data_IF_589209209222
#
_entry.id   IF_589209209222
#
_cell.length_a   1.000
_cell.length_b   1.000
_cell.length_c   1.000
_cell.angle_alpha   90.00
_cell.angle_beta   90.00
_cell.angle_gamma   90.00
#
_symmetry.space_group_name_H-M   'P 1'
#
loop_
_entity.id
_entity.type
_entity.pdbx_description
1 polymer ?
#
# COMPACT_ATOMS: atom_id res chain seq x y z
N UNK A 1 1.34 4.94 -17.02
CA UNK A 1 0.75 4.93 -15.67
C UNK A 1 1.48 3.26 -14.89
N UNK A 2 1.46 3.09 -13.85
CA UNK A 2 1.94 2.55 -13.11
C UNK A 2 1.47 1.06 -12.94
N UNK A 3 2.09 0.36 -13.18
CA UNK A 3 2.20 -0.98 -13.51
C UNK A 3 2.54 -1.73 -12.00
N UNK A 4 1.62 -2.92 -11.68
CA UNK A 4 2.43 -3.76 -10.35
C UNK A 4 2.86 -5.18 -11.09
N UNK A 5 3.54 -5.55 -11.02
CA UNK A 5 3.96 -7.48 -11.17
C UNK A 5 4.82 -7.19 -10.01
N UNK A 6 5.49 -8.92 -10.26
CA UNK A 6 6.48 -9.74 -9.63
C UNK A 6 7.61 -9.77 -10.53
N UNK A 7 7.48 -9.15 -11.55
CA UNK A 7 8.60 -9.45 -12.22
C UNK A 7 9.61 -8.69 -12.63
N UNK A 8 8.88 -6.89 -12.39
CA UNK A 8 9.49 -6.05 -12.36
C UNK A 8 10.97 -5.80 -12.03
N UNK A 9 10.74 -6.63 -10.86
CA UNK A 9 12.31 -6.08 -9.73
C UNK A 9 12.65 -4.92 -9.13
N UNK A 10 11.65 -4.28 -9.15
CA UNK A 10 11.50 -2.67 -8.74
C UNK A 10 11.49 -2.72 -7.30
N UNK A 11 11.88 -2.22 -6.59
CA UNK A 11 11.86 -1.64 -5.02
C UNK A 11 10.65 -0.86 -5.26
N UNK A 12 10.04 -1.27 -4.70
CA UNK A 12 8.31 -1.08 -4.04
C UNK A 12 8.55 -0.40 -2.73
N UNK A 13 8.38 1.33 -2.96
CA UNK A 13 7.96 2.17 -1.31
C UNK A 13 6.75 2.62 -0.96
N UNK A 14 6.07 1.77 -0.18
CA UNK A 14 5.14 2.44 0.38
C UNK A 14 5.23 3.56 1.76
N UNK A 15 5.24 4.74 1.28
CA UNK A 15 4.88 5.69 2.32
C UNK A 15 3.10 6.49 2.93
N UNK A 16 3.18 6.03 4.50
CA UNK A 16 1.97 5.90 4.90
C UNK A 16 2.11 6.98 5.87
N UNK A 17 0.94 8.35 5.55
CA UNK A 17 0.77 9.04 6.89
C UNK A 17 -0.38 9.15 7.23
N UNK A 18 -0.49 8.60 8.66
CA UNK A 18 -1.51 9.53 9.40
C UNK A 18 -2.15 10.66 9.99
N UNK A 19 -3.22 11.54 10.20
CA UNK A 19 -3.37 12.27 10.80
C UNK A 19 -4.60 12.74 11.05
N UNK A 20 -4.67 13.78 12.00
CA UNK A 20 -5.88 13.86 13.38
C UNK A 20 -6.78 14.45 12.23
N UNK A 21 -6.72 15.48 10.93
CA UNK A 21 -8.16 16.43 10.61
C UNK A 21 -8.03 16.46 9.20
N UNK A 22 -9.27 16.24 8.30
CA UNK A 22 -9.24 16.59 6.93
C UNK A 22 -8.60 17.67 6.47
N UNK A 23 -8.18 18.86 7.29
CA UNK A 23 -7.57 19.75 6.71
C UNK A 23 -5.95 19.52 6.64
N UNK A 24 -5.51 18.48 7.61
CA UNK A 24 -3.93 18.20 7.54
C UNK A 24 -4.13 17.34 6.56
N UNK A 25 -5.02 16.73 5.73
CA UNK A 25 -4.95 15.28 4.63
C UNK A 25 -4.54 16.58 3.71
N UNK A 26 -5.71 17.40 3.49
CA UNK A 26 -5.37 17.95 2.46
C UNK A 26 -4.15 18.81 1.88
N UNK A 27 -3.35 19.61 3.04
CA UNK A 27 -1.89 19.60 3.24
C UNK A 27 -1.52 19.31 2.93
N UNK A 28 -1.52 17.54 3.04
CA UNK A 28 -0.41 16.58 3.07
C UNK A 28 -0.84 16.16 1.16
N UNK A 29 -1.29 16.12 1.10
CA UNK A 29 -1.68 15.57 -0.78
C UNK A 29 -1.22 16.98 -1.40
N UNK A 30 -1.33 18.00 -0.92
CA UNK A 30 -0.95 19.21 -1.55
C UNK A 30 0.54 19.32 -1.54
N UNK A 31 1.50 19.01 -0.78
CA UNK A 31 2.39 18.99 -0.39
C UNK A 31 3.00 17.33 -1.14
N UNK A 32 2.71 15.97 -1.00
CA UNK A 32 2.75 14.86 -1.83
C UNK A 32 2.83 15.55 -3.61
N UNK A 33 1.97 15.93 -3.59
CA UNK A 33 1.31 16.42 -5.14
C UNK A 33 2.77 17.52 -5.77
N UNK A 34 3.40 18.14 -5.48
CA UNK A 34 4.23 19.07 -5.35
C UNK A 34 5.39 18.38 -5.62
N UNK A 35 5.79 17.32 -4.85
CA UNK A 35 6.74 16.41 -4.90
C UNK A 35 6.93 15.55 -5.84
N UNK A 36 5.86 14.87 -6.20
CA UNK A 36 5.42 14.02 -7.40
C UNK A 36 5.76 14.90 -8.99
N UNK A 37 5.00 16.01 -8.80
CA UNK A 37 5.32 16.68 -9.79
C UNK A 37 6.60 17.42 -10.05
N UNK A 38 7.62 17.68 -9.08
CA UNK A 38 9.18 17.99 -9.00
C UNK A 38 9.82 16.95 -8.78
N UNK A 39 9.47 15.70 -9.31
CA UNK A 39 10.54 14.71 -9.18
C UNK A 39 11.15 14.01 -10.82
N UNK A 40 12.58 14.31 -10.33
CA UNK A 40 13.90 13.68 -11.30
C UNK A 40 14.26 13.72 -10.59
N UNK A 41 14.52 12.52 -9.68
CA UNK A 41 15.42 11.94 -9.14
C UNK A 41 15.98 10.43 -9.77
N UNK A 42 17.28 10.28 -10.07
CA UNK A 42 17.62 9.32 -10.74
C UNK A 42 16.98 8.04 -9.70
N UNK A 43 16.70 7.32 -10.79
CA UNK A 43 15.94 5.76 -10.64
C UNK A 43 14.42 5.51 -10.01
N UNK A 44 14.35 6.76 -9.62
CA UNK A 44 12.81 7.02 -9.48
C UNK A 44 12.30 6.90 -11.36
N UNK A 45 11.29 5.87 -11.07
CA UNK A 45 10.09 5.21 -11.66
C UNK A 45 8.58 5.53 -11.76
N UNK A 46 7.96 5.61 -11.02
CA UNK A 46 6.61 6.40 -10.72
C UNK A 46 6.47 6.57 -9.19
N UNK A 47 5.18 7.51 -8.66
CA UNK A 47 4.61 7.80 -7.81
C UNK A 47 3.28 7.82 -7.89
N UNK A 48 2.35 6.96 -6.91
CA UNK A 48 1.32 6.80 -7.01
C UNK A 48 0.24 7.92 -5.38
N UNK A 49 -0.27 8.45 -5.21
CA UNK A 49 -0.79 9.45 -4.44
C UNK A 49 -1.96 9.05 -4.25
N UNK A 50 -2.23 8.94 -2.90
CA UNK A 50 -3.91 8.01 -2.22
C UNK A 50 -4.21 9.02 -1.05
N UNK A 51 -5.63 9.37 -1.01
CA UNK A 51 -6.26 10.24 -0.26
C UNK A 51 -7.28 9.12 1.09
N UNK A 52 -6.69 9.44 2.62
CA UNK A 52 -7.59 8.33 2.68
C UNK A 52 -9.16 8.28 3.02
N UNK A 53 -9.95 7.52 3.06
CA UNK A 53 -11.02 7.55 2.97
C UNK A 53 -11.79 6.61 4.37
N UNK A 54 -11.08 5.96 5.15
CA UNK A 54 -11.59 5.85 6.35
C UNK A 54 -11.18 6.59 8.04
N UNK A 55 -10.46 7.04 7.22
CA UNK A 55 -9.46 7.71 8.67
C UNK A 55 -8.49 8.84 7.93
N UNK A 56 -8.26 10.09 8.18
CA UNK A 56 -7.79 11.03 7.61
C UNK A 56 -6.06 10.84 7.78
N UNK A 57 -5.04 10.67 6.15
CA UNK A 57 -4.29 10.47 6.05
C UNK A 57 -4.15 9.95 4.58
N UNK A 58 -2.79 9.71 4.21
CA UNK A 58 -2.23 9.72 2.59
C UNK A 58 -1.69 8.95 2.62
N UNK A 59 -1.28 7.81 1.58
CA UNK A 59 -0.10 6.74 1.16
C UNK A 59 0.46 7.66 -0.19
N UNK A 60 1.93 6.98 -0.46
CA UNK A 60 2.35 7.19 -1.91
C UNK A 60 3.00 5.94 -2.41
N UNK A 61 2.48 5.04 -3.31
CA UNK A 61 2.91 3.63 -4.04
C UNK A 61 4.27 4.56 -4.72
N UNK A 62 5.20 4.03 -4.92
CA UNK A 62 6.67 4.63 -5.32
C UNK A 62 7.25 3.48 -5.62
N UNK A 63 7.56 3.60 -7.39
CA UNK A 63 8.67 2.41 -7.39
C UNK A 63 9.95 3.17 -7.85
N UNK A 64 10.96 2.36 -7.58
CA UNK A 64 12.58 3.04 -7.63
C UNK A 64 13.26 1.65 -8.43
N UNK A 65 14.17 1.64 -9.04
CA UNK A 65 14.75 1.11 -9.29
C UNK A 65 15.98 0.18 -8.53
N UNK A 66 16.29 0.96 -7.33
CA UNK A 66 16.73 0.20 -6.91
C UNK A 66 17.03 0.88 -4.99
N UNK A 67 17.31 0.50 -4.15
CA UNK A 67 17.67 1.03 -2.84
C UNK A 67 18.56 1.78 -2.16
N UNK A 68 19.88 2.05 -3.34
CA UNK A 68 20.79 2.48 -3.16
C UNK A 68 20.22 4.23 -3.76
N UNK A 69 19.17 4.29 -5.26
CA UNK A 69 18.59 5.05 -5.66
C UNK A 69 17.80 5.92 -4.25
N UNK A 70 17.05 5.44 -4.16
CA UNK A 70 16.10 5.62 -2.47
C UNK A 70 17.08 6.13 -1.84
N UNK A 71 18.16 5.43 -1.50
CA UNK A 71 19.23 6.33 0.08
C UNK A 71 20.07 7.42 -0.72
N UNK A 72 19.65 7.78 -2.04
CA UNK A 72 20.33 8.67 -2.38
C UNK A 72 19.59 9.94 -2.34
N UNK A 73 18.31 9.68 -2.32
CA UNK A 73 17.06 10.95 -2.18
C UNK A 73 16.95 11.45 -0.34
N UNK A 74 16.83 10.09 -0.02
CA UNK A 74 17.32 10.45 1.90
C UNK A 74 18.25 10.82 2.03
N UNK A 75 19.46 10.79 1.59
CA UNK A 75 20.50 11.72 1.95
C UNK A 75 20.67 13.33 1.63
N UNK A 76 19.89 13.73 0.48
CA UNK A 76 19.80 14.84 0.08
C UNK A 76 19.29 16.22 1.19
N UNK A 77 19.65 16.81 1.14
CA UNK A 77 19.17 18.05 2.08
C UNK A 77 17.86 18.63 2.11
N UNK A 78 16.79 18.65 1.37
CA UNK A 78 15.99 18.75 0.75
C UNK A 78 14.76 17.75 1.93
N UNK A 79 15.27 16.81 1.34
CA UNK A 79 14.47 15.66 2.29
C UNK A 79 14.58 15.51 3.73
N UNK A 80 16.06 15.61 4.38
CA UNK A 80 16.39 15.88 5.51
C UNK A 80 15.97 17.15 6.25
N UNK A 81 16.26 18.59 5.48
CA UNK A 81 15.26 19.93 6.00
C UNK A 81 14.30 20.29 5.34
N UNK A 82 13.44 20.20 4.75
CA UNK A 82 12.29 20.26 3.90
C UNK A 82 11.30 19.42 4.26
N UNK A 83 11.31 18.62 3.54
CA UNK A 83 10.21 17.29 3.33
C UNK A 83 9.79 16.55 5.15
N UNK A 84 10.32 16.28 5.26
CA UNK A 84 10.77 15.36 6.60
C UNK A 84 9.85 16.24 7.92
N UNK A 85 10.78 17.80 8.33
CA UNK A 85 9.67 18.68 8.86
C UNK A 85 8.45 18.93 8.43
N UNK A 86 8.44 18.89 7.35
CA UNK A 86 6.75 19.70 6.93
C UNK A 86 5.84 18.68 7.19
N UNK A 87 5.83 17.32 6.99
CA UNK A 87 5.61 15.92 7.35
C UNK A 87 5.25 16.19 8.74
N UNK A 88 6.27 15.81 9.27
CA UNK A 88 6.44 15.60 10.94
C UNK A 88 5.33 16.74 11.67
N UNK A 89 4.77 18.12 11.08
CA UNK A 89 3.65 18.89 11.75
C UNK A 89 2.68 18.80 11.76
N UNK A 90 2.39 17.96 10.51
CA UNK A 90 1.32 17.53 9.68
C UNK A 90 0.37 15.82 10.16
N UNK A 91 1.21 15.50 10.67
CA UNK A 91 1.28 13.91 10.89
C UNK A 91 1.12 13.82 12.16
N UNK A 92 0.35 12.89 12.72
CA UNK A 92 0.36 11.51 13.76
C UNK A 92 0.90 11.13 13.84
N UNK A 93 1.25 9.96 12.73
CA UNK A 93 2.58 8.98 12.35
C UNK A 93 3.10 8.84 10.77
N UNK A 94 4.23 8.69 10.82
CA UNK A 94 5.17 8.19 9.49
C UNK A 94 5.61 7.31 9.77
N UNK A 95 5.08 5.94 8.36
CA UNK A 95 5.72 5.24 7.83
C UNK A 95 6.39 5.36 6.90
N UNK A 96 7.73 4.78 6.73
CA UNK A 96 8.07 4.80 5.02
C UNK A 96 8.67 3.16 5.31
N UNK A 97 7.98 2.36 4.10
CA UNK A 97 7.91 1.35 3.66
C UNK A 97 8.71 1.32 2.60
N UNK A 98 9.96 -0.48 2.57
CA UNK A 98 11.02 -0.60 1.62
C UNK A 98 10.58 -1.88 1.55
N UNK A 99 9.87 -2.68 0.09
CA UNK A 99 9.02 -3.55 -0.19
C UNK A 99 9.98 -4.33 -1.65
N UNK A 100 9.25 -5.28 -1.44
CA UNK A 100 9.51 -6.14 -2.29
C UNK A 100 7.78 -6.80 -2.76
N UNK A 101 7.37 -7.00 -3.87
CA UNK A 101 6.20 -7.32 -4.51
C UNK A 101 6.16 -9.02 -4.57
N UNK A 102 5.84 -9.64 -4.13
CA UNK A 102 5.67 -11.24 -3.66
C UNK A 102 4.77 -12.28 -4.54
N UNK A 103 3.91 -11.49 -4.65
CA UNK A 103 2.34 -12.36 -5.11
C UNK A 103 1.52 -11.22 -5.47
N UNK A 104 1.02 -11.71 -6.72
CA UNK A 104 0.15 -10.65 -7.35
C UNK A 104 -1.62 -11.33 -7.96
N UNK A 105 -2.56 -11.08 -7.59
CA UNK A 105 -4.28 -11.93 -7.73
C UNK A 105 -4.91 -10.69 -8.70
N UNK A 106 -5.43 -11.28 -9.63
CA UNK A 106 -6.75 -10.23 -10.69
C UNK A 106 -7.73 -10.89 -10.37
N UNK A 107 -8.98 -10.36 -10.82
CA UNK A 107 -10.51 -10.67 -11.25
C UNK A 107 -10.05 -10.85 -12.55
N UNK A 108 -10.40 -11.80 -13.32
CA UNK A 108 -10.26 -12.52 -15.00
C UNK A 108 -10.37 -11.72 -15.78
N UNK A 109 -11.00 -10.33 -15.39
CA UNK A 109 -11.50 -8.88 -16.08
C UNK A 109 -10.95 -8.10 -16.47
N UNK A 110 -9.29 -8.46 -15.58
CA UNK A 110 -8.39 -7.84 -15.89
C UNK A 110 -6.80 -8.07 -16.45
N UNK A 111 -7.19 -9.18 -17.24
CA UNK A 111 -6.35 -9.66 -17.77
C UNK A 111 -4.66 -9.72 -17.15
N UNK A 112 -4.75 -10.03 -15.88
CA UNK A 112 -3.47 -10.16 -15.49
C UNK A 112 -2.53 -9.25 -14.77
N UNK A 113 -3.42 -7.67 -15.19
CA UNK A 113 -2.79 -6.64 -15.34
C UNK A 113 -3.26 -5.51 -14.23
N UNK A 114 -2.50 -5.79 -13.48
CA UNK A 114 -2.91 -4.51 -11.94
C UNK A 114 -2.22 -3.10 -12.73
N UNK A 115 -3.16 -2.17 -12.16
CA UNK A 115 -2.55 -0.62 -12.74
C UNK A 115 -2.91 0.12 -11.86
N UNK A 116 -2.47 1.12 -11.43
CA UNK A 116 -3.15 1.96 -10.11
C UNK A 116 -3.21 3.18 -10.54
N UNK A 117 -3.95 4.22 -10.87
CA UNK A 117 -3.99 5.50 -11.82
C UNK A 117 -5.75 6.10 -11.07
N UNK A 118 -5.86 7.64 -10.99
CA UNK A 118 -7.06 8.00 -10.68
C UNK A 118 -8.19 8.14 -11.71
N UNK A 119 -7.68 7.51 -12.89
CA UNK A 119 -9.00 6.96 -13.98
C UNK A 119 -9.65 5.79 -13.48
N UNK A 120 -9.13 4.48 -12.80
CA UNK A 120 -9.76 3.67 -12.65
C UNK A 120 -10.90 3.69 -11.78
N UNK A 121 -10.88 4.71 -10.86
CA UNK A 121 -11.40 5.09 -9.63
C UNK A 121 -11.57 3.39 -8.53
N UNK A 122 -10.37 3.01 -8.67
CA UNK A 122 -10.23 2.10 -7.73
C UNK A 122 -10.81 2.52 -6.12
N UNK A 123 -11.90 1.53 -5.58
CA UNK A 123 -11.63 1.86 -4.14
C UNK A 123 -10.59 1.33 -3.18
N UNK A 124 -9.46 1.74 -2.75
CA UNK A 124 -7.90 0.68 -2.57
C UNK A 124 -8.44 0.58 -1.17
N UNK A 125 -7.92 -0.80 -0.45
CA UNK A 125 -7.48 -1.08 1.24
C UNK A 125 -5.98 -1.75 1.13
N UNK A 126 -5.35 -0.66 1.95
CA UNK A 126 -4.01 -0.97 2.18
C UNK A 126 -3.66 -1.68 3.67
N UNK A 127 -3.64 -2.37 4.25
CA UNK A 127 -3.05 -3.28 5.20
C UNK A 127 -2.04 -3.55 6.01
N UNK A 128 -1.25 -3.36 6.71
CA UNK A 128 -0.59 -3.32 7.15
C UNK A 128 0.25 -4.44 8.38
N UNK A 129 0.51 -5.45 8.29
CA UNK A 129 0.42 -6.59 9.32
C UNK A 129 1.76 -6.53 9.54
N UNK A 130 2.14 -6.59 10.95
CA UNK A 130 3.20 -6.88 11.76
C UNK A 130 3.19 -7.89 12.32
N UNK A 131 4.80 -9.18 12.03
CA UNK A 131 4.94 -10.49 12.09
C UNK A 131 5.82 -10.60 12.96
N UNK A 132 5.98 -11.51 13.86
CA UNK A 132 7.83 -12.34 14.20
C UNK A 132 8.45 -12.62 12.76
N UNK A 133 9.57 -12.40 12.67
CA UNK A 133 10.71 -12.68 11.63
C UNK A 133 11.04 -13.80 10.98
N UNK A 134 10.44 -15.24 12.01
CA UNK A 134 10.21 -16.60 11.67
C UNK A 134 9.14 -16.88 11.00
N UNK A 135 7.85 -16.08 11.21
CA UNK A 135 6.79 -16.14 10.56
C UNK A 135 6.03 -15.46 9.51
N UNK A 136 7.14 -14.50 8.97
CA UNK A 136 6.97 -13.52 7.90
C UNK A 136 6.28 -14.10 6.80
N UNK A 137 7.35 -15.56 6.48
CA UNK A 137 7.19 -16.21 4.91
C UNK A 137 5.86 -16.64 4.86
N UNK A 138 5.31 -17.49 6.23
CA UNK A 138 4.30 -17.86 6.57
C UNK A 138 2.80 -17.56 6.40
N UNK A 139 3.06 -15.94 6.98
CA UNK A 139 2.21 -14.98 7.08
C UNK A 139 1.74 -14.76 5.36
N UNK A 140 2.96 -14.54 4.28
CA UNK A 140 2.82 -14.01 3.60
C UNK A 140 2.06 -14.77 2.33
N UNK A 141 2.45 -16.26 2.70
CA UNK A 141 1.51 -17.60 1.67
C UNK A 141 0.37 -17.28 2.10
N UNK A 142 -0.42 -16.73 3.32
CA UNK A 142 -1.42 -16.87 3.66
C UNK A 142 -2.19 -15.45 3.02
N UNK A 143 -1.87 -14.40 3.34
CA UNK A 143 -2.03 -13.18 2.58
C UNK A 143 -2.09 -13.42 0.88
N UNK A 144 -1.45 -14.23 0.66
CA UNK A 144 -1.48 -14.36 -1.02
C UNK A 144 -2.56 -15.39 -1.59
N UNK A 145 -1.55 -16.52 -1.73
CA UNK A 145 -1.99 -18.01 -1.99
C UNK A 145 -3.68 -18.39 -1.56
N UNK A 146 -3.10 -17.94 -0.04
CA UNK A 146 -3.96 -18.57 0.89
C UNK A 146 -5.69 -17.81 0.74
N UNK A 147 -5.46 -16.87 -0.41
CA UNK A 147 -6.78 -16.09 -0.66
C UNK A 147 -6.99 -16.35 -2.01
N UNK A 148 -6.86 -17.46 -2.39
CA UNK A 148 -7.07 -17.51 -3.82
C UNK A 148 -9.07 -17.62 -4.35
N UNK A 149 -9.93 -17.35 -2.81
CA UNK A 149 -11.02 -17.57 -3.17
C UNK A 149 -11.53 -16.25 -3.34
N UNK A 150 -10.78 -14.93 -3.01
CA UNK A 150 -10.96 -13.74 -3.74
C UNK A 150 -11.94 -13.41 -4.75
N UNK A 151 -11.16 -14.17 -5.54
CA UNK A 151 -11.53 -13.96 -7.17
C UNK A 151 -13.37 -14.12 -7.28
N UNK A 152 -14.11 -14.75 -6.39
CA UNK A 152 -15.28 -14.93 -6.51
C UNK A 152 -16.61 -13.69 -5.62
N UNK A 153 -15.56 -12.88 -5.07
CA UNK A 153 -16.04 -11.89 -4.45
C UNK A 153 -16.53 -10.84 -4.85
N UNK A 154 -18.02 -10.71 -4.82
CA UNK A 154 -18.59 -9.79 -5.70
C UNK A 154 -17.69 -8.11 -5.36
N UNK A 155 -17.26 -7.53 -6.24
CA UNK A 155 -16.34 -6.21 -6.36
C UNK A 155 -15.07 -6.47 -5.99
N UNK A 156 -14.34 -7.41 -5.85
CA UNK A 156 -13.07 -7.51 -6.07
C UNK A 156 -12.64 -7.24 -6.79
N UNK A 157 -11.69 -6.72 -7.64
CA UNK A 157 -10.91 -6.44 -8.48
C UNK A 157 -9.49 -7.16 -8.32
N UNK A 158 -8.45 -6.99 -7.50
CA UNK A 158 -7.00 -6.97 -7.36
C UNK A 158 -6.44 -7.18 -6.00
N UNK A 159 -5.66 -8.07 -6.00
CA UNK A 159 -4.51 -7.64 -4.67
C UNK A 159 -2.98 -8.14 -4.98
N UNK A 160 -2.30 -7.49 -4.19
CA UNK A 160 -0.85 -7.55 -4.02
C UNK A 160 -0.43 -8.18 -2.72
N UNK A 161 0.78 -8.52 -2.48
CA UNK A 161 1.30 -8.95 -1.01
C UNK A 161 3.07 -8.36 -1.10
N UNK A 162 3.33 -7.28 -0.61
CA UNK A 162 4.07 -6.73 -0.41
C UNK A 162 4.57 -7.29 0.89
N UNK A 163 6.15 -8.16 0.43
CA UNK A 163 7.40 -8.68 1.45
C UNK A 163 8.35 -7.35 2.21
N UNK A 164 8.12 -6.77 3.27
CA UNK A 164 8.90 -5.90 3.99
C UNK A 164 9.86 -6.26 4.21
N UNK A 165 10.94 -5.16 3.60
CA UNK A 165 12.47 -5.62 3.41
C UNK A 165 13.10 -4.63 4.72
N UNK A 166 12.56 -3.31 5.07
CA UNK A 166 13.52 -2.41 5.71
C UNK A 166 11.99 -1.26 6.22
N UNK A 167 11.78 -0.66 7.07
CA UNK A 167 10.79 0.41 7.25
C UNK A 167 11.99 1.78 8.33
N UNK A 168 11.57 2.80 7.76
CA UNK A 168 11.76 3.87 8.98
C UNK A 168 10.24 4.13 9.64
N UNK A 169 10.91 4.27 10.79
CA UNK A 169 9.34 4.16 11.84
C UNK A 169 8.21 3.40 12.48
N UNK A 170 8.93 2.05 11.77
CA UNK A 170 8.25 0.71 12.24
C UNK A 170 9.63 -0.17 12.80
N UNK A 171 9.50 -1.25 13.43
CA UNK A 171 10.28 -1.74 13.95
C UNK A 171 9.71 -3.34 13.54
N UNK A 172 11.09 -4.67 13.11
CA UNK A 172 10.15 -5.87 13.14
C UNK A 172 10.03 -6.29 11.82
N UNK A 173 9.77 -7.23 11.47
CA UNK A 173 8.96 -8.11 10.16
C UNK A 173 7.49 -7.07 9.54
N UNK A 174 7.45 -7.27 8.84
CA UNK A 174 5.74 -6.95 8.02
C UNK A 174 6.11 -7.17 6.75
N UNK A 175 4.19 -7.37 6.47
CA UNK A 175 3.37 -7.32 5.55
C UNK A 175 3.07 -6.79 5.07
N UNK A 176 2.65 -6.08 3.67
CA UNK A 176 2.06 -5.29 3.38
C UNK A 176 0.75 -6.04 2.31
N UNK A 177 -1.10 -6.16 2.45
CA UNK A 177 -1.80 -6.23 1.31
C UNK A 177 -2.20 -4.58 0.94
N UNK A 178 -1.95 -5.12 -0.40
CA UNK A 178 -2.85 -3.50 -1.40
C UNK A 178 -3.72 -4.45 -2.45
N UNK A 179 -5.23 -3.31 -2.30
CA UNK A 179 -6.27 -4.60 -2.66
C UNK A 179 -7.16 -3.15 -3.11
N UNK A 180 -7.50 -3.75 -4.27
CA UNK A 180 -8.84 -2.83 -4.88
C UNK A 180 -10.11 -3.10 -5.21
N UNK A 181 -10.62 -2.74 -5.01
CA UNK A 181 -12.22 -3.09 -4.96
C UNK A 181 -12.83 -2.04 -6.08
N UNK A 182 -14.66 -2.35 -6.24
CA UNK A 182 -15.37 -1.34 -7.13
C UNK A 182 -15.79 -0.69 -6.62
N UNK A 183 -16.15 -0.97 -5.15
CA UNK A 183 -16.22 0.45 -4.95
C UNK A 183 -16.63 0.26 -2.62
N UNK A 184 -16.43 1.12 -2.24
CA UNK A 184 -16.66 1.32 -0.77
C UNK A 184 -17.80 -0.12 -0.33
N UNK A 185 -18.89 0.38 -0.77
CA UNK A 185 -20.12 -0.72 -0.45
C UNK A 185 -19.73 -2.51 -0.76
N UNK A 186 -18.61 -2.38 -2.18
CA UNK A 186 -18.54 -4.18 -2.09
C UNK A 186 -17.13 -4.20 -1.08
N UNK A 187 -16.56 -3.59 -0.84
CA UNK A 187 -15.33 -3.78 0.07
C UNK A 187 -16.03 -3.99 1.69
N UNK A 188 -16.83 -3.08 1.94
CA UNK A 188 -17.37 -3.02 3.10
C UNK A 188 -18.69 -3.95 3.48
N UNK A 189 -19.07 -5.06 2.55
CA UNK A 189 -20.00 -6.19 2.07
C UNK A 189 -18.45 -7.20 2.64
N UNK A 190 -17.60 -7.49 2.27
CA UNK A 190 -16.42 -8.16 2.29
C UNK A 190 -16.15 -8.17 3.76
N UNK A 191 -15.74 -6.97 4.31
CA UNK A 191 -15.10 -6.76 5.51
C UNK A 191 -15.39 -7.18 6.45
N UNK A 192 -17.10 -6.77 6.33
CA UNK A 192 -18.38 -6.90 7.45
C UNK A 192 -19.01 -8.06 7.42
N UNK A 193 -18.64 -9.25 6.34
CA UNK A 193 -19.38 -10.27 6.31
C UNK A 193 -19.29 -10.76 7.60
N UNK A 194 -20.23 -11.54 8.98
CA UNK A 194 -19.98 -12.20 9.92
C UNK A 194 -19.00 -13.53 9.69
N UNK A 195 -18.39 -13.68 10.98
CA UNK A 195 -17.75 -14.71 10.85
C UNK A 195 -18.29 -15.85 10.44
N UNK A 196 -19.50 -16.23 11.02
CA UNK A 196 -20.19 -17.66 10.98
C UNK A 196 -20.87 -18.22 9.52
N UNK A 197 -21.08 -16.62 8.94
CA UNK A 197 -21.01 -16.77 7.29
C UNK A 197 -20.02 -16.82 6.47
N UNK A 198 -18.90 -16.59 6.58
CA UNK A 198 -17.54 -16.23 6.03
C UNK A 198 -17.76 -18.10 5.44
N UNK A 199 -17.21 -18.48 4.37
CA UNK A 199 -16.83 -19.91 4.38
C UNK A 199 -15.80 -20.54 4.80
N UNK A 200 -15.71 -21.64 4.92
CA UNK A 200 -14.88 -22.58 6.13
C UNK A 200 -12.97 -22.36 5.21
N UNK A 201 -12.70 -22.29 4.40
CA UNK A 201 -11.56 -21.69 3.83
C UNK A 201 -11.15 -20.34 4.42
N UNK A 202 -12.35 -19.35 4.15
CA UNK A 202 -11.76 -17.92 4.70
C UNK A 202 -11.62 -17.61 6.42
N UNK A 203 -12.35 -18.57 6.76
CA UNK A 203 -12.50 -18.43 8.56
C UNK A 203 -11.37 -19.24 8.67
N UNK A 204 -10.50 -20.40 8.03
CA UNK A 204 -9.63 -20.31 8.64
C UNK A 204 -8.22 -20.18 7.99
N UNK A 205 -8.39 -19.35 7.04
CA UNK A 205 -7.36 -18.29 6.90
C UNK A 205 -7.36 -17.31 7.56
N UNK A 206 -7.87 -16.71 8.15
CA UNK A 206 -8.37 -15.48 8.86
C UNK A 206 -7.70 -15.70 10.48
N UNK A 207 -8.30 -17.02 10.94
CA UNK A 207 -7.96 -17.40 12.08
C UNK A 207 -6.38 -17.58 11.82
N UNK A 208 -5.64 -18.27 11.07
CA UNK A 208 -4.41 -18.22 10.74
C UNK A 208 -3.71 -17.06 10.51
N UNK A 209 -4.15 -16.53 9.96
CA UNK A 209 -3.33 -14.61 10.01
C UNK A 209 -3.63 -13.74 11.40
N UNK A 210 -4.75 -14.24 12.04
CA UNK A 210 -4.76 -13.73 13.36
C UNK A 210 -3.56 -14.14 14.44
N UNK A 211 -3.54 -15.71 14.22
CA UNK A 211 -2.61 -16.15 15.02
C UNK A 211 -0.97 -15.45 14.89
N UNK A 212 -0.69 -15.69 13.38
CA UNK A 212 1.00 -14.72 13.21
C UNK A 212 0.51 -13.14 13.22
N UNK A 213 -0.22 -12.83 13.43
CA UNK A 213 0.20 -11.31 13.52
C UNK A 213 0.13 -10.76 14.86
N UNK A 214 0.85 -9.62 14.65
CA UNK A 214 1.33 -9.03 16.17
C UNK A 214 0.50 -7.70 16.26
N UNK A 215 0.13 -7.32 14.89
CA UNK A 215 -0.42 -6.14 15.00
C UNK A 215 -1.26 -5.73 13.38
N UNK A 216 -2.04 -5.12 13.52
CA UNK A 216 -2.66 -4.80 11.85
C UNK A 216 -3.30 -3.74 12.07
N UNK A 217 -2.72 -2.19 10.83
CA UNK A 217 -3.24 -1.45 10.72
C UNK A 217 -3.80 -1.27 9.14
N UNK A 218 -4.90 -0.77 9.11
CA UNK A 218 -5.60 -0.99 7.76
C UNK A 218 -5.88 1.07 7.61
N UNK A 219 -6.21 0.97 6.17
CA UNK A 219 -7.26 2.43 5.99
C UNK A 219 -7.50 2.36 4.55
N UNK A 220 -8.39 2.67 4.18
CA UNK A 220 -9.06 2.73 2.64
C UNK A 220 -8.46 4.70 1.93
N UNK A 221 -8.40 4.58 0.65
CA UNK A 221 -8.07 5.14 -0.26
C UNK A 221 -8.41 5.05 -1.53
N UNK A 222 -8.51 6.37 -1.72
CA UNK A 222 -9.30 6.96 -3.20
C UNK A 222 -7.46 7.48 -4.22
N UNK A 223 -7.37 7.06 -4.72
CA UNK A 223 -6.02 7.33 -5.74
C UNK A 223 -6.37 8.99 -6.24
N UNK A 224 -5.44 9.51 -6.23
CA UNK A 224 -5.66 11.11 -6.69
C UNK A 224 -4.89 11.82 -7.62
N UNK A 225 -3.93 11.23 -7.48
CA UNK A 225 -2.95 11.51 -8.54
C UNK A 225 -1.57 10.59 -9.08
N UNK A 226 -0.77 10.87 -10.34
CA UNK A 226 -0.19 9.48 -10.49
C UNK A 226 0.96 10.13 -11.09
N UNK A 227 2.01 9.95 -11.04
CA UNK A 227 3.05 10.62 -12.81
C UNK A 227 4.02 9.13 -12.71
N UNK A 228 4.83 9.32 -13.99
CA UNK A 228 6.06 8.57 -13.90
C UNK A 228 7.20 9.40 -14.63
N UNK A 229 8.22 8.41 -14.10
CA UNK A 229 9.96 9.09 -14.80
C UNK A 229 9.41 9.70 -16.74
N UNK A 230 9.42 10.64 -17.02
CA UNK A 230 9.35 11.21 -18.38
C UNK A 230 8.14 11.79 -18.91
N UNK A 231 6.96 11.80 -17.99
CA UNK A 231 6.42 12.69 -18.16
C UNK A 231 6.05 14.03 -17.46
#
# INVERSE_FOLDING_TARGET
MPIISTEDNYLTVLNLFTTDTPAHQDQLLTEMGKIVDAAAYEGWISSTVHAGQDSPGTANLIQWRSGEDLQKRYSGEEFKHRTLPVFREITTAIRLLQNEIVFTQTHPSLEGRIEVSPERDDYTAIEVYRVGEENQADLIKLLGEGQSWLVEVPGYRSHCVFKGLRAMFVEGAFAVVYSQWDSKDSYDAFRDLPHARKSEARRANDERIAELSVERDANTYRVVHTRAAGQ
#
